data_IF_657639486957
#
_entry.id   IF_657639486957
#
_cell.length_a   1.000
_cell.length_b   1.000
_cell.length_c   1.000
_cell.angle_alpha   90.00
_cell.angle_beta   90.00
_cell.angle_gamma   90.00
#
_symmetry.space_group_name_H-M   'P 1'
#
loop_
_entity.id
_entity.type
_entity.pdbx_description
1 polymer ?
#
# COMPACT_ATOMS: atom_id res chain seq x y z
N UNK A 1 23.71 -10.88 2.44
CA UNK A 1 22.09 -11.21 2.50
C UNK A 1 21.87 -9.63 2.76
N UNK A 2 21.02 -9.25 1.17
CA UNK A 2 20.48 -8.00 0.81
C UNK A 2 19.42 -7.49 2.40
N UNK A 3 19.01 -6.38 2.41
CA UNK A 3 18.39 -5.56 3.71
C UNK A 3 17.08 -4.81 3.10
N UNK A 4 16.08 -4.98 3.68
CA UNK A 4 14.62 -4.63 3.30
C UNK A 4 14.37 -3.73 4.17
N UNK A 5 13.96 -2.79 3.97
CA UNK A 5 13.16 -1.53 4.85
C UNK A 5 11.35 -1.58 4.42
N UNK A 6 10.89 -2.16 5.56
CA UNK A 6 9.37 -2.39 5.24
C UNK A 6 8.47 -1.61 6.03
N UNK A 7 7.76 -0.22 5.71
CA UNK A 7 7.26 1.23 6.11
C UNK A 7 6.04 0.17 6.37
N UNK A 8 5.18 1.03 7.41
CA UNK A 8 3.68 0.18 7.11
C UNK A 8 4.08 -1.58 7.73
N UNK A 9 5.25 -2.01 8.59
CA UNK A 9 5.47 -3.25 8.60
C UNK A 9 4.44 -3.67 10.10
N UNK A 10 3.43 -3.34 10.81
CA UNK A 10 2.54 -3.25 11.74
C UNK A 10 1.25 -3.83 10.63
N UNK A 11 0.96 -3.48 9.56
CA UNK A 11 -0.60 -3.56 8.97
C UNK A 11 -0.21 -4.86 8.30
N UNK A 12 -1.83 -4.93 7.59
CA UNK A 12 -1.83 -6.14 7.30
C UNK A 12 -0.83 -7.01 6.16
N UNK A 13 -1.05 -6.14 5.07
CA UNK A 13 0.48 -6.21 3.72
C UNK A 13 1.83 -6.68 4.71
N UNK A 14 2.40 -5.17 5.38
CA UNK A 14 3.07 -5.06 6.25
C UNK A 14 4.01 -6.65 6.69
N UNK A 15 3.11 -7.22 7.54
CA UNK A 15 2.82 -7.91 8.55
C UNK A 15 3.32 -9.79 7.86
N UNK A 16 2.75 -9.89 6.47
CA UNK A 16 2.34 -10.65 5.96
C UNK A 16 4.00 -11.00 4.89
N UNK A 17 4.11 -9.60 4.68
CA UNK A 17 5.69 -9.48 4.26
C UNK A 17 6.90 -9.28 4.87
N UNK A 18 6.61 -9.55 5.72
CA UNK A 18 7.92 -9.39 7.10
C UNK A 18 8.08 -10.82 7.18
N UNK A 19 6.86 -11.49 7.36
CA UNK A 19 6.75 -13.25 7.84
C UNK A 19 7.36 -14.11 6.25
N UNK A 20 7.55 -13.61 4.79
CA UNK A 20 7.76 -14.04 4.12
C UNK A 20 8.79 -13.96 3.75
N UNK A 21 9.16 -12.82 3.96
CA UNK A 21 10.49 -12.41 3.34
C UNK A 21 11.98 -12.47 4.40
N UNK A 22 11.31 -12.26 5.54
CA UNK A 22 12.45 -12.71 6.82
C UNK A 22 12.80 -14.16 6.65
N UNK A 23 12.38 -14.88 6.10
CA UNK A 23 13.31 -16.07 5.81
C UNK A 23 14.70 -15.88 4.86
N UNK A 24 14.51 -14.70 3.99
CA UNK A 24 15.77 -15.36 3.21
C UNK A 24 16.34 -13.46 3.09
N UNK A 25 15.98 -12.58 3.79
CA UNK A 25 16.38 -11.21 4.06
C UNK A 25 16.45 -10.81 5.23
N UNK A 26 17.68 -9.60 5.69
CA UNK A 26 17.30 -8.88 6.39
C UNK A 26 15.95 -7.52 6.67
N UNK A 27 15.20 -8.27 7.30
CA UNK A 27 13.98 -7.00 7.64
C UNK A 27 14.10 -5.75 9.06
N UNK A 28 14.01 -4.80 8.20
CA UNK A 28 13.50 -3.41 8.98
C UNK A 28 12.19 -3.04 8.68
N UNK A 29 11.54 -3.21 9.91
CA UNK A 29 10.07 -2.65 9.72
C UNK A 29 10.01 -1.95 11.50
N UNK A 30 10.74 -0.78 11.26
CA UNK A 30 10.60 0.07 12.32
C UNK A 30 8.28 0.77 12.68
N UNK A 31 8.61 0.71 14.01
CA UNK A 31 7.09 1.24 14.39
C UNK A 31 7.40 2.87 14.42
N UNK A 32 6.23 3.77 14.37
CA UNK A 32 6.41 4.95 14.66
C UNK A 32 7.30 5.61 15.31
N UNK A 33 7.08 4.90 16.67
CA UNK A 33 7.94 5.76 17.36
C UNK A 33 9.39 5.69 17.12
N UNK A 34 9.67 4.88 16.51
CA UNK A 34 10.98 4.90 16.15
C UNK A 34 11.77 5.12 14.51
N UNK A 35 10.38 5.71 13.47
CA UNK A 35 10.66 6.40 12.61
C UNK A 35 9.05 7.13 12.14
N UNK A 36 9.23 8.35 12.34
CA UNK A 36 8.25 8.72 12.27
C UNK A 36 8.25 9.22 10.34
N UNK A 37 7.81 9.18 9.20
CA UNK A 37 7.99 9.42 8.13
C UNK A 37 7.35 10.47 7.94
N UNK A 38 6.89 11.46 9.07
CA UNK A 38 6.30 12.07 9.27
C UNK A 38 7.42 13.90 9.04
N UNK A 39 8.53 13.27 10.17
CA UNK A 39 10.11 13.79 10.49
C UNK A 39 10.71 13.56 9.03
N UNK A 40 11.17 14.89 8.16
CA UNK A 40 12.16 14.31 7.32
C UNK A 40 13.72 14.38 7.40
N UNK A 41 14.29 15.20 8.57
CA UNK A 41 15.17 14.52 9.43
C UNK A 41 15.39 13.24 9.98
N UNK A 42 14.44 12.88 10.34
CA UNK A 42 14.23 11.44 11.04
C UNK A 42 14.42 10.12 10.09
N UNK A 43 14.03 10.40 9.08
CA UNK A 43 13.87 9.58 7.77
C UNK A 43 15.31 9.61 7.24
N UNK A 44 16.00 10.77 6.84
CA UNK A 44 16.95 11.13 6.26
C UNK A 44 18.33 10.50 7.38
N UNK A 45 17.98 10.09 8.68
CA UNK A 45 18.95 9.96 9.52
C UNK A 45 18.81 8.56 9.46
N UNK A 46 17.76 7.81 9.46
CA UNK A 46 17.52 6.36 9.38
C UNK A 46 18.26 5.43 8.72
N UNK A 47 18.20 6.21 7.08
CA UNK A 47 18.87 5.94 6.03
C UNK A 47 20.69 5.90 5.91
N UNK A 48 21.12 7.36 6.92
CA UNK A 48 22.11 7.06 6.92
C UNK A 48 22.49 6.24 7.74
N UNK A 49 22.02 5.64 8.94
CA UNK A 49 22.65 5.37 9.55
C UNK A 49 22.47 3.60 9.89
N UNK A 50 21.81 2.98 9.02
CA UNK A 50 20.94 1.80 8.41
C UNK A 50 21.40 1.43 6.62
N UNK A 51 21.73 0.49 6.32
CA UNK A 51 22.47 0.38 4.97
C UNK A 51 21.42 -0.71 4.39
N UNK A 52 20.17 0.11 3.41
CA UNK A 52 19.02 -0.27 2.94
C UNK A 52 19.25 -1.06 1.26
N UNK A 53 18.80 -1.65 0.83
CA UNK A 53 19.03 -2.11 -0.51
C UNK A 53 17.61 -1.77 -1.33
N UNK A 54 16.53 -2.26 -0.37
CA UNK A 54 15.18 -1.75 -0.90
C UNK A 54 14.78 -1.46 0.14
N UNK A 55 13.41 -0.71 -0.25
CA UNK A 55 12.10 -0.11 0.82
C UNK A 55 10.83 -0.39 -0.44
N UNK A 56 10.11 -0.95 0.97
CA UNK A 56 8.71 -1.61 0.40
C UNK A 56 7.66 -0.35 1.17
N UNK A 57 6.99 0.37 0.50
CA UNK A 57 6.82 1.28 1.54
C UNK A 57 5.04 0.86 1.56
N UNK A 58 4.76 0.68 2.45
CA UNK A 58 3.23 -0.25 2.65
C UNK A 58 2.31 1.10 3.58
N UNK A 59 3.35 1.98 4.13
CA UNK A 59 2.73 3.05 5.18
C UNK A 59 1.91 3.47 4.42
N UNK A 60 0.73 3.53 5.11
CA UNK A 60 -0.86 4.73 4.61
C UNK A 60 -1.75 5.01 6.06
N UNK A 61 -1.96 6.09 5.68
CA UNK A 61 -3.06 6.79 6.54
C UNK A 61 -4.31 6.89 6.42
N UNK A 62 -5.19 6.20 6.41
CA UNK A 62 -6.80 6.06 6.27
C UNK A 62 -7.01 4.83 5.41
N UNK A 63 -7.74 4.61 4.36
CA UNK A 63 -7.80 3.65 3.64
C UNK A 63 -8.71 2.57 3.60
N UNK A 64 -8.83 2.57 5.23
CA UNK A 64 -9.61 1.46 5.66
C UNK A 64 -11.34 1.51 5.53
N UNK A 65 -11.55 0.52 4.74
CA UNK A 65 -13.53 0.76 4.79
C UNK A 65 -14.20 0.91 5.94
N UNK A 66 -13.75 0.69 6.98
CA UNK A 66 -14.07 0.66 8.51
C UNK A 66 -14.17 2.51 8.80
N UNK A 67 -13.07 3.31 8.60
CA UNK A 67 -12.55 4.20 9.12
C UNK A 67 -13.50 5.36 8.29
N UNK A 68 -14.17 6.30 8.62
CA UNK A 68 -14.56 7.65 7.80
C UNK A 68 -13.25 8.07 7.15
N UNK A 69 -13.80 8.90 6.14
CA UNK A 69 -12.79 10.04 5.76
C UNK A 69 -11.45 10.35 6.50
N UNK A 70 -10.70 9.98 6.91
CA UNK A 70 -9.41 10.75 7.59
C UNK A 70 -9.36 11.91 6.75
N UNK A 71 -9.93 13.16 7.21
CA UNK A 71 -9.80 14.48 6.66
C UNK A 71 -8.31 15.00 6.79
N UNK A 72 -7.42 15.47 5.43
CA UNK A 72 -6.43 15.78 5.44
C UNK A 72 -5.37 14.50 5.47
N UNK A 73 -5.66 13.42 5.27
CA UNK A 73 -4.67 12.19 4.83
C UNK A 73 -4.15 12.23 3.23
N UNK A 74 -4.28 12.88 2.40
CA UNK A 74 -3.77 13.49 1.49
C UNK A 74 -2.51 14.29 1.60
N UNK A 75 -1.99 14.80 2.37
CA UNK A 75 -1.01 16.06 2.82
C UNK A 75 -0.49 14.77 3.62
N UNK A 76 -0.67 14.07 4.60
CA UNK A 76 0.26 13.21 5.76
C UNK A 76 0.44 12.07 4.59
N UNK A 77 0.14 11.75 3.82
CA UNK A 77 0.45 10.31 2.67
C UNK A 77 1.51 10.78 1.87
N UNK A 78 0.95 12.38 0.69
CA UNK A 78 2.29 12.84 0.49
C UNK A 78 3.20 12.78 1.38
N UNK A 79 3.08 13.52 2.28
CA UNK A 79 4.66 13.69 2.60
C UNK A 79 5.97 12.35 3.20
N UNK A 80 4.96 11.79 4.09
CA UNK A 80 5.13 9.77 4.03
C UNK A 80 5.94 9.78 2.49
N UNK A 81 5.45 9.80 2.04
CA UNK A 81 6.13 9.31 0.23
C UNK A 81 7.23 10.14 -0.07
N UNK A 82 7.14 11.08 -0.01
CA UNK A 82 8.29 12.12 -0.39
C UNK A 82 9.05 11.84 0.40
N UNK A 83 9.22 11.91 1.84
CA UNK A 83 10.44 11.94 2.76
C UNK A 83 11.35 10.83 2.41
N UNK A 84 10.14 9.50 1.81
CA UNK A 84 11.17 8.46 1.55
C UNK A 84 11.73 8.36 0.38
N UNK A 85 11.16 8.96 -0.77
CA UNK A 85 11.82 9.17 -2.29
C UNK A 85 12.86 10.09 -2.70
N UNK A 86 12.84 11.31 -1.75
CA UNK A 86 14.31 11.74 -1.80
C UNK A 86 15.24 11.46 -0.72
N UNK A 87 15.19 10.56 -0.45
CA UNK A 87 16.31 9.13 0.23
C UNK A 87 16.79 8.00 -0.68
N UNK A 88 16.22 8.65 -1.92
CA UNK A 88 16.33 7.15 -2.96
C UNK A 88 18.11 6.85 -3.33
N UNK A 89 19.16 8.11 -3.02
CA UNK A 89 20.16 7.63 -3.16
C UNK A 89 21.09 6.64 -2.20
N UNK A 90 20.27 6.42 -1.03
CA UNK A 90 20.31 5.41 0.06
C UNK A 90 20.09 4.12 -0.08
N UNK A 91 19.53 4.01 -0.89
CA UNK A 91 18.50 2.38 -1.42
C UNK A 91 18.74 2.53 -2.93
N UNK A 92 18.65 1.15 -3.31
CA UNK A 92 18.78 0.63 -4.89
C UNK A 92 17.37 0.17 -5.97
N UNK A 93 16.32 0.22 -4.89
CA UNK A 93 15.00 0.08 -5.46
C UNK A 93 13.87 0.30 -4.49
N UNK A 94 12.98 0.62 -4.63
CA UNK A 94 11.64 1.02 -3.76
C UNK A 94 10.77 0.46 -4.57
N UNK A 95 10.06 -0.14 -3.90
CA UNK A 95 8.53 -0.96 -4.12
C UNK A 95 6.95 0.28 -3.35
N UNK A 96 6.99 0.78 -4.36
CA UNK A 96 5.22 1.04 -4.02
C UNK A 96 4.27 0.89 -3.84
N UNK A 97 3.47 0.50 -2.96
CA UNK A 97 1.83 0.01 -2.86
C UNK A 97 0.99 1.08 -3.18
N UNK A 98 0.61 1.05 -4.53
CA UNK A 98 -0.22 2.05 -5.53
C UNK A 98 -1.87 0.92 -4.93
N UNK A 99 -2.80 1.33 -5.73
CA UNK A 99 -4.15 1.10 -5.73
C UNK A 99 -5.17 1.01 -7.06
N UNK A 100 -5.90 0.49 -7.00
CA UNK A 100 -6.51 0.14 -8.12
C UNK A 100 -7.84 1.63 -7.94
N UNK A 101 -7.76 2.58 -6.68
CA UNK A 101 -8.00 3.71 -6.83
C UNK A 101 -8.06 4.90 -7.28
N UNK A 102 -6.69 4.73 -8.12
CA UNK A 102 -5.89 5.59 -9.01
C UNK A 102 -6.44 5.67 -10.42
N UNK A 103 -7.57 4.66 -10.26
CA UNK A 103 -8.25 4.91 -11.51
C UNK A 103 -9.87 5.37 -11.80
N UNK A 104 -9.71 6.51 -10.32
CA UNK A 104 -11.51 6.69 -10.34
C UNK A 104 -12.58 5.92 -10.19
N UNK A 105 -12.91 5.48 -8.98
CA UNK A 105 -13.48 4.60 -8.32
C UNK A 105 -14.90 4.82 -8.66
N UNK A 106 -15.75 6.39 -8.59
CA UNK A 106 -16.73 6.85 -9.38
C UNK A 106 -17.47 5.86 -10.18
N UNK A 107 -16.53 5.37 -11.08
CA UNK A 107 -16.50 4.75 -12.46
C UNK A 107 -16.35 3.19 -12.54
N UNK A 108 -17.23 2.24 -13.04
CA UNK A 108 -16.72 0.76 -13.21
C UNK A 108 -15.78 0.90 -13.80
N UNK A 109 -14.54 0.60 -12.71
CA UNK A 109 -13.16 -0.13 -13.58
C UNK A 109 -12.61 -1.09 -13.87
N UNK A 110 -13.82 -1.73 -15.02
CA UNK A 110 -13.48 -2.74 -15.80
C UNK A 110 -12.64 -2.75 -16.65
N UNK A 111 -11.74 -4.08 -16.60
CA UNK A 111 -10.77 -3.81 -17.69
C UNK A 111 -9.58 -3.30 -17.78
N UNK A 112 -9.41 -2.39 -16.92
CA UNK A 112 -8.65 -1.07 -17.07
C UNK A 112 -6.69 -1.67 -17.37
N UNK A 113 -6.34 -0.77 -18.15
CA UNK A 113 -4.92 -1.12 -18.41
C UNK A 113 -4.13 0.15 -17.91
N UNK A 114 -3.27 -0.38 -17.46
CA UNK A 114 -1.93 0.32 -17.66
C UNK A 114 -2.02 2.31 -17.91
N UNK A 115 -2.49 1.83 -19.50
CA UNK A 115 -2.08 2.90 -20.34
C UNK A 115 -3.76 3.96 -19.90
N UNK A 116 -4.59 3.48 -19.12
CA UNK A 116 -5.27 3.95 -18.60
C UNK A 116 -5.61 5.34 -17.47
N UNK A 117 -4.28 5.07 -17.10
CA UNK A 117 -3.57 5.67 -15.68
C UNK A 117 -3.80 6.91 -16.17
N UNK A 118 -4.04 8.10 -15.55
CA UNK A 118 -3.85 9.65 -16.25
C UNK A 118 -5.01 10.07 -16.81
N UNK A 119 -5.88 9.11 -17.22
CA UNK A 119 -6.98 10.02 -17.72
C UNK A 119 -8.30 10.01 -17.11
N UNK A 120 -8.11 9.78 -15.65
CA UNK A 120 -8.91 10.76 -14.76
C UNK A 120 -8.32 10.79 -13.51
N UNK A 121 -8.82 11.43 -12.47
CA UNK A 121 -8.46 12.31 -11.65
C UNK A 121 -9.15 11.72 -10.14
N UNK A 122 -9.00 10.91 -9.33
CA UNK A 122 -9.77 10.17 -8.42
C UNK A 122 -10.17 11.47 -7.25
N UNK A 123 -11.82 11.47 -6.78
CA UNK A 123 -12.25 12.57 -6.13
C UNK A 123 -11.97 12.38 -4.57
N UNK A 124 -12.06 11.07 -4.07
CA UNK A 124 -11.63 10.72 -3.01
C UNK A 124 -10.06 11.03 -2.71
N UNK A 125 -9.91 11.31 -1.04
CA UNK A 125 -8.47 11.31 -0.72
C UNK A 125 -8.04 10.46 -1.04
N UNK A 126 -7.69 9.30 -0.80
CA UNK A 126 -7.26 8.03 -0.77
C UNK A 126 -6.66 7.59 -2.18
N UNK A 127 -7.83 7.62 -3.18
CA UNK A 127 -7.51 7.47 -4.49
C UNK A 127 -6.39 8.54 -5.08
N UNK A 128 -6.85 10.02 -4.68
CA UNK A 128 -6.22 11.19 -5.45
C UNK A 128 -4.81 10.99 -4.49
N UNK A 129 -4.10 10.60 -3.55
CA UNK A 129 -2.78 10.68 -2.70
C UNK A 129 -2.38 9.50 -3.69
N UNK A 130 -2.84 8.13 -4.20
CA UNK A 130 -2.07 7.35 -4.72
C UNK A 130 -1.84 7.69 -6.10
N UNK A 131 -2.73 8.20 -6.54
CA UNK A 131 -2.68 8.96 -7.89
C UNK A 131 -1.39 9.94 -7.92
N UNK A 132 -1.50 10.48 -6.84
CA UNK A 132 -0.50 11.53 -7.13
C UNK A 132 1.28 11.16 -7.04
N UNK A 133 1.42 10.14 -6.01
CA UNK A 133 2.36 8.80 -6.06
C UNK A 133 2.70 8.49 -7.14
N UNK A 134 1.44 7.76 -7.92
CA UNK A 134 1.68 7.06 -9.64
C UNK A 134 2.47 8.24 -10.39
N UNK A 135 1.77 9.09 -10.39
CA UNK A 135 2.00 10.33 -11.51
C UNK A 135 3.55 10.78 -11.49
N UNK A 136 3.98 10.93 -9.84
CA UNK A 136 5.84 11.33 -9.58
C UNK A 136 6.58 9.96 -10.12
N UNK A 137 5.86 8.88 -9.89
CA UNK A 137 6.49 7.79 -10.13
C UNK A 137 6.61 7.57 -11.63
N UNK A 138 5.31 7.40 -12.30
CA UNK A 138 5.75 7.35 -13.97
C UNK A 138 6.57 8.71 -14.69
N UNK A 139 6.54 9.80 -13.84
CA UNK A 139 7.37 10.89 -14.83
C UNK A 139 9.05 10.93 -14.34
N UNK A 140 9.30 10.23 -12.69
CA UNK A 140 10.70 10.62 -11.89
C UNK A 140 11.49 9.20 -12.88
N UNK A 141 12.67 9.79 -12.48
CA UNK A 141 13.58 8.67 -13.23
C UNK A 141 14.33 7.81 -12.13
N UNK A 142 13.53 7.84 -10.79
CA UNK A 142 14.09 7.47 -9.31
C UNK A 142 13.77 6.14 -9.91
N UNK A 143 14.36 5.20 -8.68
CA UNK A 143 14.60 3.80 -9.30
C UNK A 143 13.20 3.03 -7.77
N UNK A 144 11.74 3.43 -8.09
CA UNK A 144 10.63 2.93 -7.97
C UNK A 144 9.68 2.91 -8.70
N UNK A 145 9.57 1.23 -8.46
CA UNK A 145 8.14 0.95 -8.95
C UNK A 145 6.55 0.85 -7.81
N UNK A 146 5.93 1.02 -8.87
CA UNK A 146 4.72 0.90 -8.04
C UNK A 146 3.58 -0.51 -8.39
N UNK A 147 3.11 -0.79 -7.75
CA UNK A 147 2.11 -2.04 -7.78
C UNK A 147 0.63 -1.32 -7.35
N UNK A 148 -0.36 -1.71 -8.63
CA UNK A 148 -1.35 -1.19 -8.38
C UNK A 148 -2.47 -1.83 -7.86
N UNK A 149 -2.25 -2.13 -6.68
CA UNK A 149 -3.17 -3.58 -6.09
C UNK A 149 -4.58 -2.94 -6.01
N UNK A 150 -6.03 -4.22 -6.75
CA UNK A 150 -7.38 -3.46 -6.85
C UNK A 150 -7.79 -4.50 -5.14
N UNK A 151 -7.15 -5.53 -5.26
CA UNK A 151 -8.04 -6.67 -3.74
C UNK A 151 -6.89 -7.36 -3.24
N UNK A 152 -6.91 -7.81 -2.37
CA UNK A 152 -6.05 -8.56 -1.41
C UNK A 152 -7.24 -9.08 -0.23
N UNK A 153 -6.46 -10.37 -0.19
CA UNK A 153 -6.48 -11.40 0.50
C UNK A 153 -6.35 -12.27 1.08
N UNK A 154 -6.86 -12.95 2.45
CA UNK A 154 -5.88 -13.85 2.86
C UNK A 154 -5.44 -13.45 4.73
N UNK A 155 -4.90 -14.80 4.66
CA UNK A 155 -4.45 -14.29 6.46
C UNK A 155 -4.26 -13.04 7.02
N UNK A 156 -4.57 -12.43 8.22
CA UNK A 156 -4.76 -11.42 8.69
C UNK A 156 -5.42 -10.08 7.86
N UNK A 157 -6.19 -10.67 7.26
CA UNK A 157 -7.03 -9.38 6.77
C UNK A 157 -8.66 -9.68 7.39
N UNK A 158 -9.29 -8.31 7.54
CA UNK A 158 -10.43 -8.23 8.52
C UNK A 158 -11.68 -8.56 7.84
N UNK A 159 -11.90 -9.71 8.11
CA UNK A 159 -13.42 -10.10 7.48
C UNK A 159 -14.57 -10.15 7.50
N UNK A 160 -14.63 -8.94 8.56
CA UNK A 160 -15.94 -8.23 9.02
C UNK A 160 -16.16 -7.09 7.94
N UNK A 161 -15.21 -6.74 7.12
CA UNK A 161 -15.17 -5.82 6.31
C UNK A 161 -15.07 -6.18 4.65
N UNK A 162 -14.20 -7.15 4.91
CA UNK A 162 -13.56 -7.76 3.02
C UNK A 162 -14.39 -9.07 2.65
N UNK A 163 -14.85 -8.43 1.36
CA UNK A 163 -15.62 -9.60 0.41
C UNK A 163 -15.39 -11.13 0.47
N UNK A 164 -13.88 -11.30 0.35
CA UNK A 164 -13.73 -12.61 0.33
C UNK A 164 -13.68 -13.82 1.64
N UNK A 165 -13.22 -12.73 2.30
CA UNK A 165 -12.50 -13.35 3.97
C UNK A 165 -14.04 -13.52 4.39
N UNK A 166 -14.95 -12.31 4.15
CA UNK A 166 -16.40 -12.47 4.98
C UNK A 166 -16.84 -13.37 4.08
N UNK A 167 -17.03 -13.95 3.18
CA UNK A 167 -17.57 -15.08 2.40
C UNK A 167 -16.90 -16.60 3.44
N UNK A 168 -16.06 -16.64 3.10
CA UNK A 168 -14.77 -17.66 3.94
C UNK A 168 -15.43 -18.40 5.23
N UNK A 169 -15.50 -17.39 6.40
CA UNK A 169 -15.81 -17.14 7.60
C UNK A 169 -17.32 -17.53 7.79
N UNK A 170 -18.24 -17.04 6.88
CA UNK A 170 -19.59 -17.07 7.27
C UNK A 170 -20.51 -18.50 6.53
N UNK A 171 -19.31 -19.00 5.55
CA UNK A 171 -19.35 -20.55 5.23
C UNK A 171 -19.08 -21.38 6.12
N UNK A 172 -17.87 -21.09 6.88
CA UNK A 172 -17.23 -21.84 7.64
C UNK A 172 -18.36 -21.81 9.46
N UNK A 173 -19.29 -20.79 9.28
CA UNK A 173 -19.92 -20.56 10.34
C UNK A 173 -21.17 -21.18 9.99
N UNK A 174 -21.94 -21.84 9.25
CA UNK A 174 -22.80 -22.26 8.53
C UNK A 174 -24.31 -21.04 8.30
N UNK A 175 -23.31 -19.65 8.03
CA UNK A 175 -24.34 -18.44 7.61
C UNK A 175 -24.37 -18.46 6.15
N UNK A 176 -25.46 -18.03 6.00
CA UNK A 176 -25.87 -17.56 4.21
C UNK A 176 -25.13 -16.69 3.88
N UNK A 177 -24.90 -16.60 2.61
CA UNK A 177 -23.74 -15.61 1.85
C UNK A 177 -24.24 -14.66 1.26
N UNK A 178 -24.21 -14.09 1.62
CA UNK A 178 -25.04 -13.07 1.17
C UNK A 178 -23.72 -11.80 0.22
N UNK A 179 -24.87 -11.30 -0.87
CA UNK A 179 -23.76 -10.66 -1.77
C UNK A 179 -24.68 -9.39 -2.22
N UNK A 180 -24.63 -7.64 -2.13
CA UNK A 180 -25.58 -7.26 -2.30
C UNK A 180 -25.45 -6.47 -3.72
N UNK A 181 -24.71 -6.66 -4.62
CA UNK A 181 -24.46 -6.81 -6.19
C UNK A 181 -23.55 -7.05 -7.02
N UNK A 182 -23.08 -7.02 -8.50
CA UNK A 182 -22.41 -8.14 -8.69
C UNK A 182 -21.48 -7.06 -9.64
N UNK A 183 -20.25 -7.43 -8.56
CA UNK A 183 -18.98 -6.10 -9.22
C UNK A 183 -18.14 -7.11 -9.75
N UNK A 184 -17.37 -7.10 -10.92
CA UNK A 184 -16.19 -7.35 -11.65
C UNK A 184 -14.96 -6.62 -10.88
N UNK A 185 -14.32 -7.55 -9.94
CA UNK A 185 -13.34 -7.05 -9.18
C UNK A 185 -11.92 -8.22 -9.01
N UNK A 186 -10.89 -7.23 -9.61
CA UNK A 186 -9.86 -8.53 -9.63
C UNK A 186 -9.28 -8.91 -7.61
N UNK A 187 -8.54 -9.89 -8.01
CA UNK A 187 -8.40 -10.34 -6.31
C UNK A 187 -6.90 -11.02 -6.57
N UNK A 188 -6.08 -10.44 -5.53
CA UNK A 188 -4.58 -11.22 -5.38
C UNK A 188 -4.87 -11.71 -4.13
N UNK A 189 -4.31 -13.48 -3.96
CA UNK A 189 -4.04 -13.87 -2.39
C UNK A 189 -2.59 -12.96 -2.36
N UNK A 190 -2.64 -12.87 -0.82
CA UNK A 190 -1.45 -12.17 -0.14
C UNK A 190 -0.05 -12.63 -0.16
N UNK A 191 -0.38 -14.37 -0.23
CA UNK A 191 1.02 -14.96 -0.47
C UNK A 191 1.56 -15.35 -1.98
N UNK A 192 0.53 -14.76 -3.00
CA UNK A 192 1.34 -15.04 -4.62
C UNK A 192 2.28 -13.90 -4.70
#
# INVERSE_FOLDING_TARGET
MKTILITGGSGYIGTNLREYLGKNYTIFAPRHKVLDLLDSGAVERYFKTHRIDVVINCAVVGGSRSEEQVMGSVATNLRMFFNIARCRKYFKKMVHLGSGAEYDKDRPCHKVREEDFGKRVPKDEYGFYKYVCGQYIGYSSDPITELRIFGLFGPGEDYRLRFISNMMVRMLLGKPLEMNQDVYFDYVYIKD
#
